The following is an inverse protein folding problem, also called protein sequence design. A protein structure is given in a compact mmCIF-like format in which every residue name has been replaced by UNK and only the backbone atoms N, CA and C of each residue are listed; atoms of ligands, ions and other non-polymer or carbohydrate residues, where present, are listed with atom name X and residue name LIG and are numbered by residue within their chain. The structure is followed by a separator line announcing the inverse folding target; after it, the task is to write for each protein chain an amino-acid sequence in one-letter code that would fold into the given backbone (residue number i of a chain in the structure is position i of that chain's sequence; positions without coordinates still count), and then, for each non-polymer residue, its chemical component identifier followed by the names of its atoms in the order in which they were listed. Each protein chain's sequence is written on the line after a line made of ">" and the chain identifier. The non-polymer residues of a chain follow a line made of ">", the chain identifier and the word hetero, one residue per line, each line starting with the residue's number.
data_IF_783379810954
#
_entry.id   IF_783379810954
#
_cell.length_a   1.000
_cell.length_b   1.000
_cell.length_c   1.000
_cell.angle_alpha   90.00
_cell.angle_beta   90.00
_cell.angle_gamma   90.00
#
_symmetry.space_group_name_H-M   'P 1'
#
loop_
_entity.id
_entity.type
_entity.pdbx_description
1 polymer ?
#
# COMPACT_ATOMS: atom_id res chain seq x y z
N UNK A 1 -6.89 7.43 11.22
CA UNK A 1 -5.71 6.55 10.69
C UNK A 1 -4.45 8.25 9.93
N UNK A 2 -3.16 7.93 10.72
CA UNK A 2 -2.33 8.88 10.38
C UNK A 2 -1.00 8.04 10.11
N UNK A 3 -0.86 7.63 8.39
CA UNK A 3 -0.31 7.86 7.49
C UNK A 3 -0.74 7.46 6.00
N UNK A 4 -0.21 7.89 5.27
CA UNK A 4 -1.02 8.01 3.86
C UNK A 4 -0.57 6.76 3.28
N UNK A 5 -0.62 5.80 3.68
CA UNK A 5 -0.81 4.43 3.53
C UNK A 5 -1.55 4.19 2.36
N UNK A 6 -1.39 3.15 1.03
CA UNK A 6 -2.49 2.93 0.33
C UNK A 6 -2.54 1.15 0.87
N UNK A 7 -1.78 0.85 1.36
CA UNK A 7 -2.06 -1.07 1.66
C UNK A 7 -1.30 -0.79 3.31
N UNK A 8 -2.26 -2.24 4.06
CA UNK A 8 -1.61 -2.25 5.37
C UNK A 8 -2.14 -3.95 5.35
N UNK A 9 -0.59 -4.69 5.35
CA UNK A 9 -0.88 -6.06 5.84
C UNK A 9 -0.82 -6.54 7.41
N UNK A 10 -1.68 -7.78 7.97
CA UNK A 10 -1.89 -7.87 9.02
C UNK A 10 -0.64 -7.77 10.32
N UNK A 11 0.64 -8.44 9.56
CA UNK A 11 1.92 -8.71 9.92
C UNK A 11 2.12 -7.25 10.44
N UNK A 12 2.23 -6.17 9.86
CA UNK A 12 2.89 -4.71 10.27
C UNK A 12 2.32 -4.59 11.45
N UNK A 13 1.16 -4.97 12.01
CA UNK A 13 -0.11 -4.66 12.81
C UNK A 13 0.40 -5.59 14.31
N UNK A 14 1.38 -6.55 13.95
CA UNK A 14 1.37 -7.35 15.47
C UNK A 14 0.58 -8.84 15.04
N UNK A 15 -0.18 -8.49 14.04
CA UNK A 15 -1.24 -10.10 13.69
C UNK A 15 -0.86 -10.84 12.62
N UNK A 16 -0.21 -11.79 13.20
CA UNK A 16 0.38 -13.19 12.16
C UNK A 16 -0.76 -13.26 11.77
N UNK A 17 -1.74 -13.25 10.64
CA UNK A 17 -2.66 -13.17 9.60
C UNK A 17 -2.30 -13.52 8.10
N UNK A 18 -2.67 -13.91 7.04
CA UNK A 18 -2.77 -13.85 5.85
C UNK A 18 -3.99 -13.02 5.41
N UNK A 19 -3.69 -11.83 5.99
CA UNK A 19 -4.80 -10.41 5.38
C UNK A 19 -4.00 -9.56 4.71
N UNK A 20 -4.55 -9.16 4.37
CA UNK A 20 -4.48 -7.40 3.65
C UNK A 20 -5.61 -6.65 3.41
N UNK A 21 -5.48 -5.14 3.69
CA UNK A 21 -6.45 -4.20 3.16
C UNK A 21 -5.62 -2.85 1.95
N UNK A 22 -6.48 -2.83 1.44
CA UNK A 22 -6.13 -2.41 0.36
C UNK A 22 -6.75 -0.69 -0.18
N UNK A 23 -6.70 0.67 0.11
CA UNK A 23 -7.23 1.54 -0.27
C UNK A 23 -6.49 2.62 -0.85
N UNK A 24 -6.99 2.64 -2.10
CA UNK A 24 -6.21 3.52 -3.00
C UNK A 24 -7.88 4.25 -3.14
N UNK A 25 -7.67 5.90 -2.56
CA UNK A 25 -8.77 7.02 -3.29
C UNK A 25 -8.66 6.83 -4.67
N UNK A 26 -9.96 7.64 -4.70
CA UNK A 26 -10.03 8.02 -6.69
C UNK A 26 -9.58 9.12 -6.67
N UNK A 27 -8.70 9.37 -8.11
CA UNK A 27 -8.43 10.11 -8.90
C UNK A 27 -6.89 10.10 -8.11
N UNK A 28 -6.35 8.86 -7.83
CA UNK A 28 -5.04 8.70 -7.13
C UNK A 28 -3.46 8.83 -7.89
N UNK A 29 -3.72 8.12 -9.07
CA UNK A 29 -2.71 8.12 -10.47
C UNK A 29 -3.56 9.13 -11.76
N UNK A 30 -4.50 8.92 -11.61
CA UNK A 30 -5.57 9.95 -12.47
C UNK A 30 -6.86 10.31 -12.05
N UNK A 31 -6.82 11.61 -12.62
CA UNK A 31 -8.40 11.98 -12.23
C UNK A 31 -9.58 11.36 -12.21
N UNK A 32 -9.49 10.50 -13.58
CA UNK A 32 -10.70 9.53 -13.73
C UNK A 32 -10.67 8.46 -12.97
N UNK A 33 -9.79 7.89 -12.52
CA UNK A 33 -9.54 6.55 -11.35
C UNK A 33 -10.20 6.50 -10.61
N UNK A 34 -10.85 4.86 -10.21
CA UNK A 34 -12.33 5.05 -8.99
C UNK A 34 -11.37 5.03 -8.24
N UNK A 35 -12.19 4.66 -7.21
CA UNK A 35 -11.81 4.34 -6.07
C UNK A 35 -11.92 2.70 -5.66
N UNK A 36 -10.69 2.34 -5.03
CA UNK A 36 -10.06 0.59 -4.57
C UNK A 36 -10.40 0.51 -3.62
N UNK A 37 -11.13 -0.45 -2.98
CA UNK A 37 -11.11 -1.11 -1.29
C UNK A 37 -11.03 -2.61 -1.53
N UNK A 38 -10.32 -3.37 -1.15
CA UNK A 38 -10.03 -4.57 -0.94
C UNK A 38 -9.73 -5.10 0.24
N UNK A 39 -10.22 -5.86 0.71
CA UNK A 39 -10.08 -6.66 1.81
C UNK A 39 -9.97 -8.08 1.61
N UNK A 40 -8.32 -9.01 1.95
CA UNK A 40 -8.02 -9.98 0.74
C UNK A 40 -7.47 -10.92 2.43
N UNK A 41 -8.11 -11.90 2.51
CA UNK A 41 -7.76 -13.30 3.07
C UNK A 41 -6.91 -14.41 2.46
N UNK A 42 -6.32 -14.87 3.25
CA UNK A 42 -5.28 -15.71 2.23
C UNK A 42 -4.70 -15.21 0.88
N UNK A 43 -4.32 -14.08 0.42
CA UNK A 43 -4.09 -14.23 -0.68
C UNK A 43 -2.60 -14.59 -1.36
N UNK A 44 -2.73 -14.55 -3.15
CA UNK A 44 -1.76 -15.75 -3.12
C UNK A 44 -1.57 -14.96 -4.96
N UNK A 45 -0.77 -14.69 -5.51
CA UNK A 45 -0.17 -14.06 -6.66
C UNK A 45 -0.78 -15.83 -7.74
N UNK A 46 -0.98 -16.19 -8.78
CA UNK A 46 -1.38 -16.94 -9.41
C UNK A 46 -0.76 -17.46 -10.22
N UNK A 47 -0.59 -15.58 -11.23
CA UNK A 47 -0.25 -15.15 -12.14
C UNK A 47 0.54 -14.30 -11.72
N UNK A 48 2.08 -13.53 -12.75
CA UNK A 48 2.57 -12.62 -13.17
C UNK A 48 3.16 -12.36 -14.32
N UNK A 49 3.05 -11.34 -14.56
CA UNK A 49 4.12 -11.26 -16.09
C UNK A 49 3.94 -9.83 -16.22
N UNK A 50 5.39 -9.30 -16.87
CA UNK A 50 6.09 -8.09 -17.36
C UNK A 50 6.29 -7.89 -15.94
N UNK A 51 7.48 -7.04 -16.76
CA UNK A 51 8.16 -5.90 -15.52
C UNK A 51 7.83 -4.25 -15.47
N UNK A 52 8.09 -3.59 -14.31
CA UNK A 52 8.18 -1.80 -13.81
C UNK A 52 9.09 -2.04 -12.70
N UNK A 53 9.58 -0.82 -12.97
CA UNK A 53 10.36 -0.58 -12.02
C UNK A 53 9.72 1.03 -10.92
N UNK A 54 9.72 1.22 -10.10
CA UNK A 54 9.47 2.34 -9.26
C UNK A 54 9.24 2.64 -8.26
N UNK A 55 8.97 3.57 -7.31
CA UNK A 55 9.20 3.60 -6.20
C UNK A 55 7.99 3.05 -5.15
N UNK A 56 8.50 2.63 -4.35
CA UNK A 56 8.10 2.05 -2.91
C UNK A 56 8.40 2.79 -1.77
N UNK A 57 7.33 2.81 -1.03
CA UNK A 57 7.52 3.32 0.74
C UNK A 57 6.67 2.47 1.45
N UNK A 58 7.30 2.42 2.51
CA UNK A 58 6.44 1.57 3.44
C UNK A 58 6.08 1.94 5.20
N UNK A 59 5.13 1.71 5.58
CA UNK A 59 5.07 2.05 6.80
C UNK A 59 5.60 1.31 8.29
N UNK A 60 6.05 0.13 7.83
CA UNK A 60 7.16 -0.42 8.60
C UNK A 60 8.46 -0.10 8.65
N UNK A 61 8.99 0.62 6.96
CA UNK A 61 10.00 1.63 7.58
C UNK A 61 9.82 3.11 6.82
N UNK A 62 9.77 3.78 7.96
CA UNK A 62 9.09 5.16 7.58
C UNK A 62 10.52 6.04 7.27
N UNK A 63 9.91 7.11 6.32
CA UNK A 63 10.72 8.20 5.84
C UNK A 63 11.80 7.52 4.86
N UNK A 64 12.12 6.03 4.67
CA UNK A 64 12.15 5.60 3.25
C UNK A 64 12.01 5.33 2.06
N UNK A 65 12.06 5.61 1.05
CA UNK A 65 11.69 5.13 -0.21
C UNK A 65 12.70 4.70 -1.44
N UNK A 66 12.30 4.10 -2.06
CA UNK A 66 13.51 3.00 -3.54
C UNK A 66 12.81 2.74 -4.59
N UNK A 67 13.45 2.41 -5.58
CA UNK A 67 12.75 1.99 -6.65
C UNK A 67 13.23 0.17 -6.82
N UNK A 68 11.80 -0.18 -6.89
CA UNK A 68 12.01 -1.84 -6.64
C UNK A 68 10.92 -2.55 -7.78
N UNK A 69 11.66 -3.27 -8.76
CA UNK A 69 11.40 -3.96 -9.38
C UNK A 69 9.68 -4.91 -8.85
N UNK A 70 8.69 -4.80 -9.86
CA UNK A 70 7.58 -5.69 -9.52
C UNK A 70 7.12 -5.59 -11.05
N UNK A 71 6.44 -7.65 -11.29
CA UNK A 71 5.34 -7.85 -12.29
C UNK A 71 4.42 -6.56 -12.48
N UNK A 72 4.67 -6.45 -13.43
CA UNK A 72 3.48 -4.84 -14.66
C UNK A 72 2.04 -5.83 -14.45
N UNK A 73 2.03 -6.57 -14.26
CA UNK A 73 0.33 -7.65 -14.31
C UNK A 73 0.49 -9.02 -13.31
N UNK A 74 -0.64 -8.94 -12.21
CA UNK A 74 -1.04 -10.02 -11.83
C UNK A 74 -1.94 -10.35 -11.56
N UNK A 75 -2.49 -11.54 -11.00
CA UNK A 75 -3.56 -12.32 -10.71
C UNK A 75 -3.40 -12.96 -9.40
N UNK A 76 -4.39 -12.35 -8.69
CA UNK A 76 -4.18 -12.44 -7.37
C UNK A 76 -5.48 -13.51 -7.21
N UNK A 77 -5.60 -14.85 -6.57
CA UNK A 77 -6.53 -15.51 -5.64
C UNK A 77 -6.49 -15.12 -4.16
N UNK A 78 -7.91 -14.85 -3.77
CA UNK A 78 -8.05 -14.93 -2.22
C UNK A 78 -9.15 -15.46 -1.84
N UNK A 79 -9.72 -15.01 -0.12
CA UNK A 79 -11.13 -14.99 -0.03
C UNK A 79 -11.65 -13.38 0.64
N UNK A 80 -12.67 -13.40 0.39
CA UNK A 80 -13.29 -12.01 0.66
C UNK A 80 -13.58 -12.25 2.66
N UNK A 81 -14.42 -11.55 3.21
CA UNK A 81 -14.85 -11.39 4.14
C UNK A 81 -15.59 -12.48 4.78
N UNK A 82 -16.44 -12.92 3.66
CA UNK A 82 -17.68 -13.91 3.87
C UNK A 82 -17.07 -15.32 2.96
N UNK A 83 -16.04 -15.61 3.66
CA UNK A 83 -15.22 -16.65 2.97
C UNK A 83 -15.48 -17.19 1.55
N UNK A 84 -15.78 -15.96 0.71
CA UNK A 84 -16.37 -16.35 -0.99
C UNK A 84 -14.96 -15.80 -1.67
N UNK A 85 -14.43 -16.86 -2.55
CA UNK A 85 -13.52 -16.61 -3.22
C UNK A 85 -13.37 -16.14 -4.23
N UNK A 86 -12.91 -15.02 -4.27
CA UNK A 86 -12.30 -13.70 -5.22
C UNK A 86 -10.99 -13.89 -6.07
N UNK A 87 -10.77 -13.63 -7.60
CA UNK A 87 -10.13 -13.03 -8.02
C UNK A 87 -9.68 -12.33 -8.37
N UNK A 88 -8.70 -10.98 -8.36
CA UNK A 88 -8.30 -9.95 -8.55
C UNK A 88 -7.31 -10.04 -9.70
N UNK A 89 -7.73 -9.42 -11.01
CA UNK A 89 -6.59 -9.27 -12.08
C UNK A 89 -6.60 -7.44 -11.87
N UNK A 90 -5.06 -7.16 -11.39
CA UNK A 90 -4.48 -6.10 -11.73
C UNK A 90 -3.38 -5.58 -12.40
N UNK A 91 -2.61 -4.89 -12.90
CA UNK A 91 -1.71 -4.04 -13.70
C UNK A 91 -1.49 -2.82 -12.67
N UNK A 92 -0.03 -2.51 -13.07
CA UNK A 92 0.27 -0.77 -12.45
C UNK A 92 0.40 -0.64 -11.30
N UNK A 93 -0.03 0.31 -10.58
CA UNK A 93 0.20 0.52 -9.43
C UNK A 93 -0.25 -0.31 -8.61
N UNK A 94 -1.51 -1.18 -9.00
CA UNK A 94 -2.53 -1.60 -8.11
C UNK A 94 -1.59 -3.16 -8.09
N UNK A 95 -1.36 -3.45 -9.49
CA UNK A 95 -0.41 -4.62 -9.26
C UNK A 95 0.18 -4.51 -8.21
N UNK A 96 1.42 -3.45 -8.06
CA UNK A 96 2.57 -2.84 -7.31
C UNK A 96 1.92 -3.19 -6.04
N UNK A 97 1.00 -2.28 -5.51
CA UNK A 97 0.55 -2.38 -4.11
C UNK A 97 0.39 -4.21 -3.84
N UNK A 98 -0.21 -4.88 -4.61
CA UNK A 98 -0.79 -6.06 -4.65
C UNK A 98 0.61 -6.69 -3.99
N UNK A 99 1.48 -6.81 -4.80
CA UNK A 99 2.87 -7.62 -4.62
C UNK A 99 3.37 -7.13 -3.29
N UNK A 100 3.44 -5.71 -2.95
CA UNK A 100 4.01 -5.53 -1.86
C UNK A 100 3.28 -5.99 -0.97
N UNK A 101 2.25 -5.69 -0.17
CA UNK A 101 1.23 -6.17 0.84
C UNK A 101 0.96 -7.63 0.98
N UNK A 102 1.29 -8.42 -0.43
CA UNK A 102 1.31 -10.26 0.17
C UNK A 102 3.15 -10.29 0.37
N UNK A 103 3.91 -9.25 -0.18
CA UNK A 103 5.35 -9.74 0.50
C UNK A 103 5.42 -9.68 2.16
N UNK A 104 4.59 -8.51 2.25
CA UNK A 104 4.94 -8.85 4.03
C UNK A 104 3.92 -10.03 4.98
N UNK A 105 3.72 -10.88 4.09
CA UNK A 105 2.70 -11.82 4.72
C UNK A 105 3.77 -12.77 4.67
N UNK A 106 4.72 -12.99 4.10
CA UNK A 106 5.63 -13.54 3.92
C UNK A 106 7.02 -13.02 5.00
N UNK A 107 6.95 -11.88 5.32
CA UNK A 107 8.21 -11.52 6.04
C UNK A 107 9.67 -10.75 5.27
N UNK A 108 9.20 -10.45 3.78
CA UNK A 108 9.42 -9.67 2.68
C UNK A 108 9.18 -8.35 3.09
N UNK A 109 10.46 -7.55 2.84
CA UNK A 109 10.12 -5.81 3.23
C UNK A 109 10.58 -5.45 1.78
N UNK A 110 10.20 -4.24 1.27
CA UNK A 110 10.07 -3.87 -0.19
C UNK A 110 12.18 -3.14 -0.54
N UNK A 111 12.37 -3.14 0.82
CA UNK A 111 14.17 -3.13 1.10
C UNK A 111 14.86 -4.22 0.12
N UNK A 112 14.04 -5.70 0.56
CA UNK A 112 14.98 -7.04 0.02
C UNK A 112 14.79 -7.23 -1.21
N UNK A 113 13.90 -6.21 -2.40
CA UNK A 113 13.36 -6.31 -3.61
C UNK A 113 14.17 -5.35 -4.58
N UNK A 114 15.05 -4.07 -4.03
CA UNK A 114 15.73 -3.56 -4.55
C UNK A 114 16.81 -3.83 -4.83
N UNK A 115 16.84 -3.67 -6.32
CA UNK A 115 18.21 -4.25 -6.91
C UNK A 115 19.24 -3.26 -7.20
N UNK A 116 19.11 -1.90 -7.52
CA UNK A 116 19.75 -1.04 -7.26
C UNK A 116 19.82 -0.05 -5.97
N UNK A 117 20.66 -0.46 -4.87
CA UNK A 117 20.89 0.58 -3.73
C UNK A 117 21.16 1.76 -3.88
N UNK A 118 21.47 2.16 -5.02
CA UNK A 118 21.66 3.75 -4.98
C UNK A 118 20.30 4.29 -5.45
N UNK A 119 18.78 3.84 -5.52
CA UNK A 119 17.81 4.51 -5.59
C UNK A 119 17.40 4.63 -4.16
N UNK A 120 17.73 3.97 -3.03
CA UNK A 120 17.33 3.50 -1.66
C UNK A 120 18.06 5.35 -0.88
N UNK A 121 16.84 6.54 -0.91
CA UNK A 121 16.74 7.66 -0.53
C UNK A 121 15.83 7.70 0.66
N UNK A 122 16.27 8.61 2.21
CA UNK A 122 15.63 8.58 2.71
C UNK A 122 14.71 10.31 2.77
N UNK A 123 13.84 10.39 3.06
CA UNK A 123 12.73 11.46 2.55
C UNK A 123 11.98 11.37 3.93
N UNK A 124 12.24 12.21 4.52
CA UNK A 124 11.69 12.76 6.00
C UNK A 124 10.24 13.09 5.67
N UNK A 125 9.40 12.34 6.55
CA UNK A 125 7.61 12.86 6.85
C UNK A 125 7.82 14.61 7.39
N UNK A 126 7.51 15.09 6.43
CA UNK A 126 6.78 16.76 6.41
C UNK A 126 5.99 16.07 7.45
N UNK A 127 5.84 17.29 8.68
CA UNK A 127 5.64 17.71 10.23
C UNK A 127 4.12 18.32 9.30
N UNK A 128 3.00 17.29 9.82
CA UNK A 128 1.83 18.02 9.53
C UNK A 128 1.80 19.33 10.26
N UNK A 129 2.04 20.38 9.74
CA UNK A 129 1.43 22.00 10.88
C UNK A 129 0.08 21.52 11.01
N UNK A 130 0.06 21.64 12.10
CA UNK A 130 -1.24 21.96 13.04
C UNK A 130 -1.99 23.14 12.87
N UNK A 131 -2.83 23.03 11.52
CA UNK A 131 -3.77 24.13 11.07
C UNK A 131 -4.44 24.41 12.73
N UNK A 132 -3.81 24.87 13.56
CA UNK A 132 -4.76 25.28 14.77
C UNK A 132 -6.21 26.00 14.34
N UNK A 133 -7.34 25.02 14.58
CA UNK A 133 -9.09 25.53 14.53
C UNK A 133 -8.66 26.92 14.65
N UNK A 134 -9.42 27.92 14.07
CA UNK A 134 -9.60 29.25 14.89
C UNK A 134 -10.45 29.34 16.18
N UNK A 135 -9.94 30.16 17.01
CA UNK A 135 -10.73 30.02 18.27
C UNK A 135 -11.91 31.11 17.83
N UNK A 136 -12.92 29.69 17.65
CA UNK A 136 -14.41 30.66 18.61
C UNK A 136 -14.45 31.65 19.23
N UNK A 137 -14.29 32.75 18.68
CA UNK A 137 -14.20 34.10 20.03
C UNK A 137 -15.73 33.84 20.74
N UNK A 138 -15.71 33.74 21.48
CA UNK A 138 -16.43 33.89 22.81
C UNK A 138 -16.88 35.23 23.72
N UNK A 139 -17.73 35.77 23.02
CA UNK A 139 -18.49 37.12 23.27
C UNK A 139 -19.89 37.44 24.01
N UNK A 140 -20.23 37.13 24.59
CA UNK A 140 -21.42 37.35 25.20
C UNK A 140 -21.28 38.64 26.16
N UNK A 141 -21.71 39.83 25.50
CA UNK A 141 -23.02 40.68 26.39
C UNK A 141 -23.59 41.96 25.15
#
# INVERSE_FOLDING_TARGET
>A
QAANGVGLAAPQVGVLRRLIIVHIPAGFEHEDDPEIKLTLVNPEIVKASGRQVGPEGCLSIPGWVGDVPRAMNVTVKARDLDDKEVRIKASGFLARVLQHEIDHLDGILFVDRVEDRSTLRYVPEEEEEDVAAPETAQAAE
#
